data_IF_557905340268
#
_entry.id   IF_557905340268
#
_cell.length_a   1.000
_cell.length_b   1.000
_cell.length_c   1.000
_cell.angle_alpha   90.00
_cell.angle_beta   90.00
_cell.angle_gamma   90.00
#
_symmetry.space_group_name_H-M   'P 1'
#
loop_
_entity.id
_entity.type
_entity.pdbx_description
1 polymer ?
#
# COMPACT_ATOMS: atom_id res chain seq x y z
N UNK A 1 -11.04 -13.71 5.14
CA UNK A 1 -10.81 -15.00 5.83
C UNK A 1 -11.84 -15.20 6.80
N UNK A 2 -12.20 -16.37 7.13
CA UNK A 2 -13.46 -16.83 8.10
C UNK A 2 -13.08 -18.11 9.47
N UNK A 3 -13.84 -17.84 10.37
CA UNK A 3 -13.51 -19.36 11.37
C UNK A 3 -15.16 -19.53 11.81
N UNK A 4 -15.46 -20.33 10.97
CA UNK A 4 -16.79 -20.64 10.95
C UNK A 4 -17.38 -19.46 10.51
N UNK A 5 -18.31 -19.03 10.94
CA UNK A 5 -19.66 -17.75 10.54
C UNK A 5 -18.58 -16.28 10.77
N UNK A 6 -17.62 -16.47 11.09
CA UNK A 6 -16.81 -15.13 11.67
C UNK A 6 -16.06 -14.98 10.91
N UNK A 7 -15.92 -13.43 10.53
CA UNK A 7 -14.81 -13.17 9.70
C UNK A 7 -13.51 -12.78 10.57
N UNK A 8 -12.53 -13.03 10.43
CA UNK A 8 -11.32 -12.58 11.36
C UNK A 8 -10.00 -11.91 10.13
N UNK A 9 -10.28 -11.64 9.08
CA UNK A 9 -9.11 -11.40 8.64
C UNK A 9 -9.36 -10.94 7.16
N UNK A 10 -9.01 -9.81 6.46
CA UNK A 10 -8.99 -9.54 5.24
C UNK A 10 -7.65 -9.00 5.14
N UNK A 11 -7.68 -9.67 3.36
CA UNK A 11 -6.66 -8.44 2.54
C UNK A 11 -7.00 -7.63 1.53
N UNK A 12 -5.81 -6.61 1.92
CA UNK A 12 -6.58 -5.39 0.95
C UNK A 12 -4.99 -5.15 0.43
N UNK A 13 -5.55 -4.57 -1.14
CA UNK A 13 -4.25 -4.82 -1.63
C UNK A 13 -4.07 -3.60 -2.87
N UNK A 14 -3.62 -2.78 -2.95
CA UNK A 14 -3.93 -1.61 -4.12
C UNK A 14 -2.24 -1.10 -4.15
N UNK A 15 -2.28 0.31 -5.06
CA UNK A 15 -1.00 0.91 -5.51
C UNK A 15 -0.33 1.57 -4.98
N UNK A 16 0.99 1.96 -4.88
CA UNK A 16 1.36 3.56 -3.59
C UNK A 16 2.25 4.27 -5.36
N UNK A 17 1.72 5.39 -5.27
CA UNK A 17 2.54 6.03 -6.00
C UNK A 17 3.10 7.30 -5.09
N UNK A 18 4.41 7.51 -5.26
CA UNK A 18 5.45 8.43 -4.60
C UNK A 18 5.59 9.56 -5.05
N UNK A 19 5.56 10.78 -4.13
CA UNK A 19 5.56 11.86 -5.19
C UNK A 19 6.82 12.95 -4.01
N UNK A 20 8.08 13.13 -4.34
CA UNK A 20 8.98 13.85 -4.10
C UNK A 20 8.51 15.50 -3.81
N UNK A 21 9.16 16.29 -3.28
CA UNK A 21 9.14 17.97 -2.92
C UNK A 21 10.99 18.09 -2.74
N UNK A 22 10.80 19.40 -3.31
CA UNK A 22 12.09 19.79 -3.54
C UNK A 22 11.41 21.53 -2.69
N UNK A 23 12.14 21.96 -1.81
CA UNK A 23 11.80 23.25 -1.20
C UNK A 23 10.86 24.02 -1.56
N UNK A 24 9.65 23.18 -1.12
CA UNK A 24 8.35 23.32 -0.87
C UNK A 24 7.48 23.33 -2.32
N UNK A 25 8.19 22.77 -3.41
CA UNK A 25 7.68 22.79 -4.60
C UNK A 25 7.36 21.00 -4.56
N UNK A 26 5.86 20.36 -5.15
CA UNK A 26 6.27 19.29 -5.46
C UNK A 26 6.80 19.04 -7.02
N UNK A 27 7.78 18.00 -6.86
CA UNK A 27 8.66 18.18 -7.81
C UNK A 27 8.48 16.94 -9.35
N UNK A 28 7.68 15.97 -9.16
CA UNK A 28 7.28 15.05 -9.74
C UNK A 28 6.57 13.65 -9.08
N UNK A 29 5.75 12.69 -9.90
CA UNK A 29 5.97 11.25 -9.49
C UNK A 29 6.98 10.67 -9.70
N UNK A 30 7.67 9.79 -8.62
CA UNK A 30 9.18 9.47 -8.61
C UNK A 30 9.02 7.68 -8.77
N UNK A 31 8.26 7.36 -8.12
CA UNK A 31 7.94 5.69 -7.43
C UNK A 31 6.31 5.21 -8.11
N UNK A 32 6.11 4.19 -8.50
CA UNK A 32 5.02 3.44 -8.34
C UNK A 32 5.67 2.09 -7.34
N UNK A 33 4.86 1.39 -6.93
CA UNK A 33 4.62 0.29 -6.20
C UNK A 33 3.71 -0.79 -6.19
N UNK A 34 3.40 -1.74 -6.02
CA UNK A 34 2.00 -2.43 -4.91
C UNK A 34 2.43 -2.64 -3.87
N UNK A 35 0.96 -3.10 -2.83
CA UNK A 35 1.03 -3.28 -1.63
C UNK A 35 0.00 -4.31 -1.49
N UNK A 36 0.39 -5.20 -0.32
CA UNK A 36 -0.78 -5.95 0.51
C UNK A 36 -1.18 -6.01 1.97
N UNK A 37 -1.41 -5.50 2.28
CA UNK A 37 -1.79 -5.70 3.94
C UNK A 37 -2.78 -6.80 4.25
N UNK A 38 -2.24 -7.39 5.54
CA UNK A 38 -2.96 -8.31 6.08
C UNK A 38 -3.50 -7.70 7.20
N UNK A 39 -4.67 -7.64 7.15
CA UNK A 39 -5.58 -7.37 8.70
C UNK A 39 -6.11 -8.54 9.21
N UNK A 40 -6.38 -8.81 10.58
CA UNK A 40 -6.44 -9.66 11.44
C UNK A 40 -7.58 -8.62 12.91
N UNK A 41 -8.60 -9.10 12.66
CA UNK A 41 -9.52 -8.90 14.07
C UNK A 41 -8.92 -9.23 15.25
N UNK A 42 -8.20 -7.73 15.97
CA UNK A 42 -7.88 -8.36 17.47
C UNK A 42 -8.75 -7.26 18.19
N UNK A 43 -9.43 -8.10 19.25
CA UNK A 43 -10.18 -7.49 20.41
C UNK A 43 -11.38 -6.75 19.97
N UNK A 44 -11.90 -7.00 18.83
CA UNK A 44 -12.77 -6.56 17.98
C UNK A 44 -12.03 -5.25 17.48
N UNK A 45 -11.46 -5.25 17.24
CA UNK A 45 -10.28 -4.19 16.45
C UNK A 45 -9.60 -4.67 14.93
N UNK A 46 -9.67 -4.19 13.80
CA UNK A 46 -9.23 -4.07 12.71
C UNK A 46 -7.61 -3.77 12.81
N UNK A 47 -6.55 -4.67 12.59
CA UNK A 47 -5.54 -4.39 12.51
C UNK A 47 -4.60 -4.91 11.67
N UNK A 48 -3.62 -3.82 10.96
CA UNK A 48 -2.05 -4.62 9.96
C UNK A 48 -1.88 -5.53 10.66
N UNK A 49 -1.30 -6.85 10.41
CA UNK A 49 -0.64 -8.13 11.16
C UNK A 49 0.80 -7.85 10.03
N UNK A 50 0.43 -7.40 8.87
CA UNK A 50 1.29 -7.58 7.99
C UNK A 50 1.60 -6.72 6.85
N UNK A 51 2.57 -6.40 5.96
CA UNK A 51 2.61 -5.13 5.29
C UNK A 51 3.21 -6.42 3.76
N UNK A 52 3.19 -6.17 3.01
CA UNK A 52 3.72 -6.25 1.70
C UNK A 52 4.01 -4.88 0.86
N UNK A 53 5.30 -4.73 0.15
CA UNK A 53 5.17 -3.59 -0.60
C UNK A 53 6.30 -3.99 -1.80
N UNK A 54 5.70 -4.03 -2.83
CA UNK A 54 6.61 -4.85 -3.83
C UNK A 54 6.72 -4.09 -5.03
N UNK A 55 7.32 -4.83 -6.25
CA UNK A 55 7.50 -4.38 -7.26
C UNK A 55 7.80 -2.49 -7.12
N UNK A 56 8.79 -2.01 -6.47
CA UNK A 56 9.09 -0.78 -6.53
C UNK A 56 9.90 -0.39 -8.04
N UNK A 57 8.91 0.44 -8.44
CA UNK A 57 9.58 0.99 -10.09
C UNK A 57 9.78 2.34 -10.21
N UNK A 58 10.46 2.70 -11.20
CA UNK A 58 11.02 4.29 -11.27
C UNK A 58 9.74 4.70 -12.37
N UNK A 59 9.26 5.79 -12.08
CA UNK A 59 8.67 6.67 -12.81
C UNK A 59 9.37 7.04 -14.31
N UNK A 60 9.71 6.83 -14.97
CA UNK A 60 10.74 7.11 -16.19
C UNK A 60 9.55 8.23 -16.95
N UNK A 61 9.72 9.57 -16.71
CA UNK A 61 9.20 11.08 -17.67
C UNK A 61 9.65 9.99 -19.10
N UNK A 62 8.62 9.75 -19.44
CA UNK A 62 8.89 10.12 -21.37
C UNK A 62 8.77 11.39 -21.53
N UNK A 63 10.07 12.14 -22.15
CA UNK A 63 10.20 13.77 -22.40
C UNK A 63 9.02 13.48 -23.91
N UNK A 64 8.30 14.50 -23.35
CA UNK A 64 7.44 15.12 -25.19
C UNK A 64 7.58 15.41 -25.57
#
# INVERSE_FOLDING_TARGET
>A
MRRGNDVYGAIVSGDHEFYSTKAGNIVNKTFRSSFTHLLLLKDGIWKIARIYSYDHQRVVETEK
#
